data_IF_645128430387
#
_entry.id   IF_645128430387
#
_cell.length_a   1.000
_cell.length_b   1.000
_cell.length_c   1.000
_cell.angle_alpha   90.00
_cell.angle_beta   90.00
_cell.angle_gamma   90.00
#
_symmetry.space_group_name_H-M   'P 1'
#
loop_
_entity.id
_entity.type
_entity.pdbx_description
1 polymer ?
#
# COMPACT_ATOMS: atom_id res chain seq x y z
N UNK A 1 -7.96 -5.09 -6.07
CA UNK A 1 -7.34 -4.94 -6.72
C UNK A 1 -6.14 -6.40 -6.56
N UNK A 2 -5.70 -7.06 -7.93
CA UNK A 2 -4.83 -8.23 -7.29
C UNK A 2 -3.60 -7.66 -7.22
N UNK A 3 -2.22 -8.54 -6.66
CA UNK A 3 -1.31 -7.64 -6.57
C UNK A 3 -0.66 -7.22 -8.23
N UNK A 4 -0.79 -8.63 -9.32
CA UNK A 4 -0.29 -8.17 -10.40
C UNK A 4 -1.12 -7.50 -11.30
N UNK A 5 -2.28 -6.69 -10.70
CA UNK A 5 -3.38 -5.92 -11.05
C UNK A 5 -2.53 -4.66 -10.72
N UNK A 6 -1.94 -4.27 -9.39
CA UNK A 6 -1.23 -2.95 -8.86
C UNK A 6 -0.08 -2.72 -10.00
N UNK A 7 0.96 -4.04 -9.75
CA UNK A 7 1.91 -3.46 -10.69
C UNK A 7 2.12 -3.54 -12.03
N UNK A 8 1.08 -4.14 -12.62
CA UNK A 8 0.20 -3.89 -14.12
C UNK A 8 0.14 -2.43 -14.63
N UNK A 9 -0.79 -1.67 -13.68
CA UNK A 9 -1.55 -0.37 -13.27
C UNK A 9 -0.59 0.50 -12.82
N UNK A 10 -0.12 0.64 -12.22
CA UNK A 10 1.35 1.19 -11.63
C UNK A 10 2.92 0.94 -12.14
N UNK A 11 2.64 0.39 -13.26
CA UNK A 11 4.17 -0.52 -14.52
C UNK A 11 5.13 -0.33 -13.37
N UNK A 12 5.08 -1.21 -12.53
CA UNK A 12 5.94 -1.78 -11.24
C UNK A 12 6.37 -0.97 -10.16
N UNK A 13 5.42 -0.06 -9.85
CA UNK A 13 5.50 1.35 -8.56
C UNK A 13 6.86 2.29 -9.15
N UNK A 14 6.53 2.34 -10.66
CA UNK A 14 6.97 3.79 -11.20
C UNK A 14 6.74 4.97 -10.11
N UNK A 15 7.53 6.20 -10.06
CA UNK A 15 8.13 7.17 -9.41
C UNK A 15 6.69 7.87 -10.15
N UNK A 16 6.46 7.80 -11.24
CA UNK A 16 5.22 8.42 -12.21
C UNK A 16 4.02 8.89 -11.64
N UNK A 17 3.84 7.30 -10.41
CA UNK A 17 2.74 7.36 -9.93
C UNK A 17 2.79 7.73 -7.94
N UNK A 18 4.11 7.85 -7.59
CA UNK A 18 3.75 8.08 -6.31
C UNK A 18 3.01 10.05 -5.82
N UNK A 19 1.96 9.35 -5.04
CA UNK A 19 1.09 10.46 -4.07
C UNK A 19 2.04 11.53 -2.95
N UNK A 20 2.91 10.29 -2.48
CA UNK A 20 3.42 10.77 -1.13
C UNK A 20 4.47 10.03 -0.52
N UNK A 21 4.93 10.34 0.18
CA UNK A 21 6.55 10.18 0.64
C UNK A 21 6.63 10.23 2.45
N UNK A 22 6.63 8.61 3.06
CA UNK A 22 6.59 8.67 4.46
C UNK A 22 7.94 8.41 4.69
N UNK A 23 8.08 8.11 6.16
CA UNK A 23 9.61 8.14 6.92
C UNK A 23 10.05 6.79 7.03
N UNK A 24 9.34 5.66 6.70
CA UNK A 24 9.80 4.03 6.04
C UNK A 24 8.74 3.74 4.60
N UNK A 25 8.31 4.83 3.78
CA UNK A 25 7.14 4.38 3.07
C UNK A 25 6.93 5.28 2.19
N UNK A 26 6.77 4.92 0.87
CA UNK A 26 6.17 5.86 -0.47
C UNK A 26 4.73 4.81 -0.43
N UNK A 27 3.87 6.40 -0.73
CA UNK A 27 2.57 6.24 -1.52
C UNK A 27 1.94 6.36 -2.76
N UNK A 28 1.61 5.10 -3.63
CA UNK A 28 1.18 5.45 -5.13
C UNK A 28 -0.32 5.32 -5.48
N UNK A 29 -0.53 5.95 -6.39
CA UNK A 29 -1.97 5.87 -6.95
C UNK A 29 -1.81 5.20 -7.70
N UNK A 30 -3.05 3.85 -7.55
CA UNK A 30 -3.92 3.13 -8.34
C UNK A 30 -5.10 3.40 -9.08
N UNK A 31 -5.02 3.31 -10.41
CA UNK A 31 -6.49 4.13 -10.77
C UNK A 31 -6.55 2.82 -11.87
N UNK A 32 -7.56 1.62 -11.85
CA UNK A 32 -8.44 0.61 -13.08
C UNK A 32 -9.05 1.69 -13.46
N UNK A 33 -9.58 1.41 -14.75
CA UNK A 33 -10.53 1.48 -16.07
C UNK A 33 -11.76 1.74 -15.65
N UNK A 34 -12.17 0.74 -14.66
CA UNK A 34 -13.47 0.41 -14.09
C UNK A 34 -13.73 0.76 -12.82
N UNK A 35 -12.67 0.73 -12.02
CA UNK A 35 -12.61 0.98 -10.49
C UNK A 35 -12.26 1.86 -9.81
N UNK A 36 -12.73 2.49 -8.37
CA UNK A 36 -12.34 3.93 -8.00
C UNK A 36 -10.53 3.87 -7.45
N UNK A 37 -9.98 4.38 -7.62
CA UNK A 37 -8.79 4.78 -7.22
C UNK A 37 -8.74 4.26 -5.75
N UNK A 38 -7.58 3.68 -5.57
CA UNK A 38 -6.61 3.01 -4.21
C UNK A 38 -5.26 3.54 -4.21
N UNK A 39 -5.27 4.28 -2.76
CA UNK A 39 -4.04 4.03 -2.52
C UNK A 39 -3.00 3.03 -2.66
N UNK A 40 -1.86 3.09 -2.89
CA UNK A 40 -1.06 1.88 -2.32
C UNK A 40 0.33 1.85 -1.94
N UNK A 41 0.39 1.90 -0.14
CA UNK A 41 1.31 1.91 0.39
C UNK A 41 2.70 1.17 0.65
N UNK A 42 3.43 1.56 0.08
CA UNK A 42 4.92 0.29 0.07
C UNK A 42 5.52 0.86 1.36
N UNK A 43 5.67 -0.40 2.13
CA UNK A 43 7.10 0.06 3.36
C UNK A 43 8.15 -0.51 2.83
N UNK A 44 9.00 -0.09 3.47
CA UNK A 44 10.19 -0.46 2.93
C UNK A 44 11.02 -1.57 3.60
N UNK A 45 11.65 -2.98 3.19
CA UNK A 45 11.96 -4.02 4.03
C UNK A 45 13.35 -4.43 4.67
N UNK A 46 13.70 -2.81 4.28
CA UNK A 46 15.17 -2.76 4.35
C UNK A 46 15.88 -3.09 5.98
N UNK A 47 15.03 -2.60 6.91
CA UNK A 47 15.33 -2.64 8.50
C UNK A 47 14.40 -3.28 8.72
N UNK A 48 14.26 -4.22 10.33
CA UNK A 48 13.56 -4.80 11.04
C UNK A 48 12.44 -4.43 11.36
N UNK A 49 12.59 -2.96 12.32
CA UNK A 49 11.53 -1.95 12.40
C UNK A 49 10.56 -2.02 11.58
N UNK A 50 10.83 -2.47 10.34
CA UNK A 50 9.14 -1.94 9.07
C UNK A 50 8.82 -2.79 8.71
N UNK A 51 9.04 -4.16 9.32
CA UNK A 51 8.36 -5.49 9.42
C UNK A 51 7.19 -5.02 10.63
N UNK A 52 7.86 -4.65 11.63
CA UNK A 52 6.55 -3.91 13.04
C UNK A 52 5.75 -3.34 12.46
N UNK A 53 5.95 -2.14 11.65
CA UNK A 53 5.64 -1.13 11.24
C UNK A 53 4.28 -1.46 10.67
N UNK A 54 4.47 -2.29 9.48
CA UNK A 54 3.51 -3.05 9.04
C UNK A 54 2.84 -3.52 10.05
N UNK A 55 3.19 -4.57 10.34
CA UNK A 55 1.90 -5.68 11.24
C UNK A 55 1.22 -4.39 12.59
N UNK A 56 1.80 -3.26 12.39
CA UNK A 56 1.16 -2.46 13.51
C UNK A 56 -0.14 -1.50 12.39
N UNK A 57 0.23 -1.76 11.95
CA UNK A 57 -0.47 -0.65 10.51
C UNK A 57 -1.94 -1.71 10.42
N UNK A 58 -1.21 -2.63 9.66
CA UNK A 58 -2.12 -4.20 9.50
C UNK A 58 -3.34 -4.51 10.87
N UNK A 59 -2.67 -4.77 12.02
CA UNK A 59 -3.58 -4.87 12.70
C UNK A 59 -5.00 -3.07 13.03
N UNK A 60 -4.38 -2.21 13.30
CA UNK A 60 -5.12 -1.05 13.31
C UNK A 60 -6.02 -0.50 12.65
N UNK A 61 -5.33 -0.24 11.26
CA UNK A 61 -6.26 -0.20 10.40
C UNK A 61 -7.41 -1.11 9.77
N UNK A 62 -6.57 -2.45 9.64
CA UNK A 62 -7.67 -3.57 9.78
C UNK A 62 -8.49 -3.69 10.47
N UNK A 63 -8.61 -3.63 11.49
CA UNK A 63 -9.65 -3.50 12.88
C UNK A 63 -10.46 -2.62 12.93
N UNK A 64 -10.45 -1.36 12.41
CA UNK A 64 -10.94 -0.09 12.54
C UNK A 64 -12.10 0.27 11.32
N UNK A 65 -13.26 0.11 11.59
CA UNK A 65 -14.22 0.65 10.58
C UNK A 65 -14.90 1.74 10.79
N UNK A 66 -14.85 3.10 10.46
CA UNK A 66 -15.36 4.51 10.63
C UNK A 66 -15.18 5.21 9.56
N UNK A 67 -16.31 5.88 9.44
CA UNK A 67 -16.29 6.54 8.44
C UNK A 67 -15.74 7.85 8.17
N UNK A 68 -14.57 8.11 8.92
CA UNK A 68 -13.44 9.21 8.94
C UNK A 68 -12.08 8.34 9.05
N UNK A 69 -11.49 7.20 8.70
CA UNK A 69 -10.91 6.67 9.11
C UNK A 69 -10.67 5.73 7.37
N UNK A 70 -9.43 5.88 7.03
CA UNK A 70 -9.69 5.15 6.10
C UNK A 70 -9.59 3.80 6.09
N UNK A 71 -10.56 2.92 5.07
CA UNK A 71 -10.44 1.82 5.24
C UNK A 71 -9.17 0.75 4.49
N UNK A 72 -8.86 -0.19 4.69
CA UNK A 72 -7.65 -0.99 4.02
C UNK A 72 -8.46 -2.22 3.70
N UNK A 73 -8.08 -2.09 2.09
CA UNK A 73 -8.82 -3.56 1.65
C UNK A 73 -8.16 -4.42 1.45
N UNK A 74 -6.65 -4.38 1.38
CA UNK A 74 -6.21 -5.66 1.41
C UNK A 74 -4.28 -5.71 1.75
N UNK A 75 -4.01 -6.37 1.19
CA UNK A 75 -1.96 -6.48 1.76
C UNK A 75 -1.59 -7.38 0.81
N UNK A 76 -0.38 -6.94 0.38
CA UNK A 76 0.21 -8.31 -0.07
C UNK A 76 1.68 -8.08 0.48
N UNK A 77 2.47 -9.25 0.41
CA UNK A 77 3.75 -9.39 0.85
C UNK A 77 5.16 -10.10 -0.28
N UNK A 78 6.15 -8.93 -0.27
CA UNK A 78 6.82 -9.03 -1.94
C UNK A 78 7.80 -9.35 -1.52
N UNK A 79 8.80 -9.53 -1.76
CA UNK A 79 10.03 -9.26 -1.67
C UNK A 79 10.66 -7.88 -2.15
N UNK A 80 10.20 -7.43 -2.65
CA UNK A 80 10.18 -6.11 -3.05
C UNK A 80 9.78 -5.16 -2.16
N UNK A 81 9.05 -5.15 -1.14
CA UNK A 81 8.11 -4.62 -0.08
C UNK A 81 7.18 -4.89 0.31
N UNK A 82 6.49 -4.65 1.60
CA UNK A 82 5.05 -4.98 1.84
C UNK A 82 4.35 -3.87 1.43
N UNK A 83 3.00 -4.41 0.86
CA UNK A 83 2.35 -3.26 -0.08
C UNK A 83 0.68 -3.77 1.07
N UNK A 84 0.03 -2.10 1.48
CA UNK A 84 -0.89 -2.19 2.25
C UNK A 84 -1.63 -1.44 1.09
N UNK A 85 -3.15 -1.51 0.80
CA UNK A 85 -4.21 -0.92 -0.23
C UNK A 85 -5.93 -1.12 0.04
#
# INVERSE_FOLDING_TARGET
HTFDDIMRVTENLSEKYIIGYGASSTVYKCTSKSSRPIAIKRIYNQHPHNLREFETELETIGSIRHRNIVSLHGYALSPFGNLLF
#
